data_IF_588860594798
#
_entry.id   IF_588860594798
#
_cell.length_a   1.000
_cell.length_b   1.000
_cell.length_c   1.000
_cell.angle_alpha   90.00
_cell.angle_beta   90.00
_cell.angle_gamma   90.00
#
_symmetry.space_group_name_H-M   'P 1'
#
loop_
_entity.id
_entity.type
_entity.pdbx_description
1 polymer ?
#
# COMPACT_ATOMS: atom_id res chain seq x y z
N UNK A 1 17.68 36.25 -46.23
CA UNK A 1 15.72 36.51 -45.80
C UNK A 1 15.13 35.10 -45.60
N UNK A 2 15.62 34.10 -46.45
CA UNK A 2 14.88 32.66 -46.56
C UNK A 2 14.91 31.69 -45.18
N UNK A 3 16.48 32.08 -44.80
CA UNK A 3 16.94 30.90 -43.25
C UNK A 3 15.89 31.53 -41.95
N UNK A 4 15.51 32.83 -41.70
CA UNK A 4 14.28 33.22 -41.04
C UNK A 4 12.92 32.47 -40.67
N UNK A 5 12.41 32.34 -42.43
CA UNK A 5 11.30 31.57 -42.50
C UNK A 5 11.48 29.80 -42.03
N UNK A 6 12.31 29.90 -42.19
CA UNK A 6 12.30 28.23 -41.83
C UNK A 6 12.49 27.84 -40.10
N UNK A 7 13.56 28.89 -39.72
CA UNK A 7 13.50 28.90 -38.37
C UNK A 7 11.75 29.58 -37.59
N UNK A 8 11.24 30.36 -38.34
CA UNK A 8 9.84 30.51 -37.68
C UNK A 8 9.04 29.81 -37.85
N UNK A 9 8.59 28.57 -38.91
CA UNK A 9 7.78 27.16 -39.16
C UNK A 9 8.31 26.55 -37.85
N UNK A 10 9.90 25.65 -37.88
CA UNK A 10 9.91 25.24 -36.57
C UNK A 10 9.17 25.33 -35.54
N UNK A 11 9.32 26.57 -34.78
CA UNK A 11 9.08 27.55 -33.39
C UNK A 11 7.40 26.85 -33.20
N UNK A 12 6.70 27.03 -34.67
CA UNK A 12 5.48 26.78 -34.73
C UNK A 12 4.67 24.96 -34.27
N UNK A 13 5.45 24.39 -34.58
CA UNK A 13 5.18 22.66 -34.82
C UNK A 13 5.56 22.51 -33.27
N UNK A 14 6.65 23.00 -32.56
CA UNK A 14 6.70 22.61 -30.99
C UNK A 14 5.98 23.00 -29.70
N UNK A 15 4.80 23.76 -30.53
CA UNK A 15 4.19 24.45 -29.60
C UNK A 15 2.92 23.51 -29.01
N UNK A 16 2.86 22.53 -30.22
CA UNK A 16 1.84 21.62 -29.90
C UNK A 16 2.09 20.45 -28.77
N UNK A 17 3.60 19.95 -28.86
CA UNK A 17 3.66 19.11 -27.42
C UNK A 17 3.81 19.54 -26.06
N UNK A 18 3.30 20.98 -25.52
CA UNK A 18 3.02 21.09 -24.26
C UNK A 18 1.88 21.26 -23.65
N UNK A 19 1.25 20.14 -23.95
CA UNK A 19 -0.58 20.26 -23.58
C UNK A 19 -0.47 19.19 -22.15
N UNK A 20 -0.77 20.32 -21.22
CA UNK A 20 -1.22 19.76 -19.93
C UNK A 20 -1.90 18.15 -20.19
N UNK A 21 -1.31 16.81 -19.49
CA UNK A 21 -2.31 16.04 -19.56
C UNK A 21 -3.79 16.02 -19.34
N UNK A 22 -4.36 15.33 -20.15
CA UNK A 22 -6.24 15.89 -19.47
C UNK A 22 -5.86 14.72 -18.64
N UNK A 23 -6.42 15.60 -17.41
CA UNK A 23 -7.13 15.02 -15.99
C UNK A 23 -8.51 14.38 -16.42
N UNK A 24 -8.29 13.09 -16.02
CA UNK A 24 -9.71 11.99 -16.58
C UNK A 24 -10.29 12.13 -15.21
N UNK A 25 -11.43 12.60 -14.41
CA UNK A 25 -11.83 12.04 -13.35
C UNK A 25 -12.62 10.32 -13.67
N UNK A 26 -11.85 9.87 -13.05
CA UNK A 26 -12.88 8.19 -13.19
C UNK A 26 -14.34 7.76 -12.49
N UNK A 27 -15.09 7.83 -12.91
CA UNK A 27 -16.42 7.74 -11.98
C UNK A 27 -16.49 6.09 -11.98
N UNK A 28 -16.35 5.40 -11.70
CA UNK A 28 -16.40 4.20 -11.83
C UNK A 28 -14.57 3.49 -11.44
N UNK A 29 -14.85 2.58 -9.92
CA UNK A 29 -14.24 1.95 -9.87
C UNK A 29 -13.69 0.88 -11.03
N UNK A 30 -12.58 0.34 -11.21
CA UNK A 30 -11.76 -0.23 -12.31
C UNK A 30 -11.79 -1.56 -11.55
N UNK A 31 -11.80 -1.84 -10.53
CA UNK A 31 -12.64 -3.24 -9.77
C UNK A 31 -13.28 -2.66 -8.38
N UNK A 32 -14.48 -3.94 -8.51
CA UNK A 32 -15.12 -3.94 -7.22
C UNK A 32 -14.56 -3.86 -6.03
N UNK A 33 -14.77 -3.37 -4.87
CA UNK A 33 -14.19 -3.59 -3.48
C UNK A 33 -14.34 -5.28 -3.15
N UNK A 34 -12.91 -5.69 -3.25
CA UNK A 34 -12.72 -7.16 -2.80
C UNK A 34 -12.85 -7.30 -1.66
N UNK A 35 -12.97 -8.91 -0.78
CA UNK A 35 -13.07 -9.21 0.33
C UNK A 35 -11.11 -9.17 0.61
N UNK A 36 -11.18 -8.73 1.98
CA UNK A 36 -9.44 -8.95 2.33
C UNK A 36 -9.24 -10.04 2.03
N UNK A 37 -8.25 -9.81 1.51
CA UNK A 37 -6.96 -10.96 1.21
C UNK A 37 -5.83 -11.25 2.44
N UNK A 38 -6.23 -12.30 3.22
CA UNK A 38 -4.97 -12.50 3.85
C UNK A 38 -5.84 -12.83 5.24
N UNK A 39 -4.71 -13.61 6.14
CA UNK A 39 -5.19 -13.58 7.84
C UNK A 39 -5.40 -12.90 8.33
N UNK A 40 -6.42 -12.84 9.29
CA UNK A 40 -6.58 -11.35 10.53
C UNK A 40 -5.60 -11.36 11.49
N UNK A 41 -5.05 -10.15 11.75
CA UNK A 41 -4.02 -9.92 12.64
C UNK A 41 -4.79 -10.13 14.04
N UNK A 42 -4.75 -10.61 15.06
CA UNK A 42 -4.93 -9.97 16.36
C UNK A 42 -5.29 -8.73 17.13
N UNK A 43 -5.92 -8.33 17.18
CA UNK A 43 -6.22 -6.75 17.98
C UNK A 43 -5.04 -6.65 18.84
N UNK A 44 -4.56 -7.64 19.69
CA UNK A 44 -3.40 -7.12 20.24
C UNK A 44 -2.23 -6.56 19.70
N UNK A 45 -2.20 -6.67 18.62
CA UNK A 45 -1.44 -6.04 18.21
C UNK A 45 -1.36 -4.38 17.17
N UNK A 46 -2.73 -4.11 17.66
CA UNK A 46 -3.42 -2.82 16.87
C UNK A 46 -2.92 -1.85 17.65
N UNK A 47 -2.11 -1.67 18.33
CA UNK A 47 -1.33 -0.52 19.19
C UNK A 47 0.02 -0.19 18.36
N UNK A 48 0.94 -1.40 18.31
CA UNK A 48 1.56 -1.42 17.20
C UNK A 48 1.86 -1.19 15.54
N UNK A 49 0.57 -1.64 15.22
CA UNK A 49 0.05 -1.34 13.71
C UNK A 49 -0.25 0.11 13.43
N UNK A 50 -1.05 0.59 14.32
CA UNK A 50 -1.96 1.82 14.14
C UNK A 50 -0.79 3.11 14.26
N UNK A 51 0.23 2.84 15.02
CA UNK A 51 1.35 3.74 15.34
C UNK A 51 1.92 4.43 14.09
N UNK A 52 1.64 5.74 14.21
CA UNK A 52 2.61 6.35 13.10
C UNK A 52 4.09 6.65 12.60
N UNK A 53 4.17 6.22 13.71
CA UNK A 53 6.12 6.35 13.73
C UNK A 53 6.22 4.35 12.97
N UNK A 54 7.85 4.29 12.91
CA UNK A 54 8.13 3.16 12.52
C UNK A 54 8.86 2.82 14.47
N UNK A 55 8.19 1.49 14.67
CA UNK A 55 8.91 1.05 15.88
C UNK A 55 8.86 -0.66 15.97
N UNK A 56 10.06 -1.18 17.29
CA UNK A 56 10.23 -1.90 17.03
C UNK A 56 9.75 -2.34 18.59
N UNK A 57 9.33 -3.92 18.47
CA UNK A 57 8.84 -4.61 19.38
C UNK A 57 9.32 -6.00 19.59
N UNK A 58 9.38 -6.12 21.07
CA UNK A 58 10.27 -7.96 21.03
C UNK A 58 9.08 -8.39 21.88
N UNK A 59 8.86 -9.56 21.17
CA UNK A 59 7.21 -10.82 21.70
C UNK A 59 8.21 -11.99 21.88
N UNK A 60 8.05 -12.61 22.81
CA UNK A 60 8.51 -13.70 22.74
C UNK A 60 9.78 -13.92 22.52
N UNK A 61 10.22 -14.63 21.55
CA UNK A 61 11.20 -15.06 20.39
C UNK A 61 11.75 -14.36 19.23
N UNK A 62 10.91 -13.32 19.01
CA UNK A 62 10.57 -12.57 17.66
C UNK A 62 10.86 -10.88 18.09
N UNK A 63 11.66 -10.37 17.26
CA UNK A 63 11.58 -8.93 17.01
C UNK A 63 10.33 -8.57 15.57
N UNK A 64 9.79 -7.65 15.67
CA UNK A 64 8.71 -7.11 15.23
C UNK A 64 8.95 -5.95 14.82
N UNK A 65 9.43 -5.61 13.46
CA UNK A 65 9.35 -4.21 13.28
C UNK A 65 8.36 -3.64 12.00
N UNK A 66 8.02 -2.25 12.45
CA UNK A 66 6.86 -1.73 11.59
C UNK A 66 7.41 -0.69 10.81
N UNK A 67 7.55 -0.41 9.66
CA UNK A 67 8.07 0.19 8.91
C UNK A 67 6.59 1.52 8.52
N UNK A 68 6.78 2.91 7.58
CA UNK A 68 5.59 3.60 7.59
C UNK A 68 4.46 3.55 6.82
N UNK A 69 3.42 4.23 6.92
CA UNK A 69 2.49 3.71 5.85
C UNK A 69 2.66 4.03 4.77
N UNK A 70 1.94 3.46 3.81
CA UNK A 70 1.78 3.64 2.18
C UNK A 70 0.29 3.02 1.99
N UNK A 71 -0.18 3.01 0.40
CA UNK A 71 -1.61 2.48 -0.13
C UNK A 71 -1.25 1.93 -0.52
N UNK A 72 -1.72 0.60 -0.84
CA UNK A 72 -1.73 -0.23 -2.07
C UNK A 72 -2.59 0.14 -2.71
N UNK A 73 -2.36 -0.71 -4.33
CA UNK A 73 -2.93 -0.47 -4.96
C UNK A 73 -4.53 0.12 -5.52
N UNK A 74 -5.36 -1.04 -4.35
CA UNK A 74 -6.43 -1.31 -3.69
C UNK A 74 -7.00 -0.31 -2.98
N UNK A 75 -5.88 0.95 -2.73
CA UNK A 75 -6.10 2.12 -2.02
C UNK A 75 -5.99 1.98 -0.19
N UNK A 76 -5.95 0.63 -0.27
CA UNK A 76 -5.91 0.19 1.39
C UNK A 76 -4.95 1.04 2.16
N UNK A 77 -4.83 1.27 3.47
CA UNK A 77 -3.72 1.60 4.39
C UNK A 77 -2.94 0.46 4.28
N UNK A 78 -1.53 0.45 4.36
CA UNK A 78 -1.01 -0.68 4.50
C UNK A 78 0.68 -0.21 5.22
N UNK A 79 1.05 -1.07 5.63
CA UNK A 79 2.57 -0.98 6.45
C UNK A 79 3.11 -2.29 5.94
N UNK A 80 4.87 -2.11 6.36
CA UNK A 80 5.66 -3.38 5.96
C UNK A 80 5.78 -3.25 7.42
N UNK A 81 5.50 -4.72 7.53
CA UNK A 81 6.43 -5.65 9.12
C UNK A 81 7.39 -6.41 8.23
N UNK A 82 8.53 -6.60 9.66
CA UNK A 82 9.41 -7.40 9.43
C UNK A 82 9.46 -7.99 10.69
N UNK A 83 9.78 -8.98 10.43
CA UNK A 83 10.06 -10.47 11.93
C UNK A 83 11.19 -10.91 11.49
N UNK A 84 11.82 -11.00 12.65
CA UNK A 84 13.04 -11.28 12.76
C UNK A 84 13.33 -12.34 13.80
N UNK A 85 13.48 -13.58 13.47
CA UNK A 85 14.17 -14.57 14.34
C UNK A 85 14.71 -15.01 14.28
N UNK A 86 15.39 -15.67 15.37
CA UNK A 86 16.80 -16.82 15.15
C UNK A 86 17.67 -16.40 13.45
N UNK A 87 18.08 -14.94 13.45
CA UNK A 87 18.81 -14.57 12.04
C UNK A 87 18.07 -14.47 10.90
N UNK A 88 17.17 -14.83 10.93
CA UNK A 88 16.10 -14.89 9.59
C UNK A 88 15.44 -13.86 9.91
N UNK A 89 15.35 -12.78 8.78
CA UNK A 89 14.27 -11.90 8.73
C UNK A 89 13.01 -12.25 7.50
N UNK A 90 11.74 -11.63 7.91
CA UNK A 90 10.98 -12.08 6.81
C UNK A 90 10.36 -10.51 6.95
N UNK A 91 10.03 -10.00 5.87
CA UNK A 91 9.55 -9.18 5.18
C UNK A 91 7.75 -9.16 4.97
N UNK A 92 6.50 -8.92 5.42
CA UNK A 92 5.52 -9.05 4.85
C UNK A 92 4.49 -7.60 5.10
N UNK A 93 3.59 -7.81 4.19
CA UNK A 93 2.94 -6.48 4.34
C UNK A 93 1.68 -6.40 5.55
N UNK A 94 1.09 -5.85 6.08
CA UNK A 94 -0.18 -5.69 7.10
C UNK A 94 -0.96 -4.52 6.08
N UNK A 95 -2.40 -4.63 6.04
CA UNK A 95 -3.66 -4.09 5.54
C UNK A 95 -4.26 -3.59 5.99
N UNK A 96 -4.73 -2.00 6.70
CA UNK A 96 -6.01 -1.87 6.97
C UNK A 96 -7.50 -2.22 6.66
N UNK A 97 -8.35 -3.09 6.44
CA UNK A 97 -9.53 -3.13 5.77
C UNK A 97 -10.68 -2.53 6.97
N UNK A 98 -11.67 -2.55 5.84
CA UNK A 98 -12.91 -1.67 6.79
C UNK A 98 -13.90 -3.05 6.21
N UNK A 99 -14.43 -3.68 7.56
CA UNK A 99 -15.62 -4.36 6.95
C UNK A 99 -16.61 -4.15 7.96
N UNK A 100 -17.78 -4.41 7.32
CA UNK A 100 -19.22 -4.40 7.75
C UNK A 100 -19.29 -5.37 9.51
N UNK A 101 -19.73 -5.15 10.29
CA UNK A 101 -20.38 -6.28 11.46
C UNK A 101 -21.74 -6.61 11.00
N UNK A 102 -21.55 -8.18 10.59
CA UNK A 102 -23.18 -8.65 10.46
C UNK A 102 -24.37 -8.33 10.76
N UNK A 103 -23.91 -7.98 12.28
CA UNK A 103 -24.73 -8.31 13.22
C UNK A 103 -25.63 -6.59 13.77
N UNK A 104 -24.51 -5.56 13.34
CA UNK A 104 -24.88 -4.19 13.54
C UNK A 104 -24.73 -3.36 12.77
N UNK A 105 -24.33 -3.59 11.57
CA UNK A 105 -23.84 -2.64 10.03
C UNK A 105 -22.90 -1.96 10.88
N UNK A 106 -21.86 -2.20 11.46
CA UNK A 106 -21.13 -1.14 11.87
C UNK A 106 -19.87 -1.34 11.47
N UNK A 107 -19.01 -0.36 10.53
CA UNK A 107 -17.95 -0.18 10.47
C UNK A 107 -16.91 -0.72 11.37
N UNK A 108 -16.52 -1.56 10.95
CA UNK A 108 -14.95 -2.04 11.85
C UNK A 108 -13.91 -2.30 11.18
N UNK A 109 -12.74 -1.85 11.82
CA UNK A 109 -11.71 -2.07 11.21
C UNK A 109 -10.41 -2.86 11.46
N UNK A 110 -10.18 -3.61 10.79
CA UNK A 110 -9.07 -4.78 11.03
C UNK A 110 -7.76 -4.61 10.34
N UNK A 111 -6.64 -5.00 10.38
CA UNK A 111 -5.39 -5.78 10.04
C UNK A 111 -4.64 -6.84 9.51
N UNK A 112 -4.94 -6.97 8.54
CA UNK A 112 -5.04 -8.29 7.83
C UNK A 112 -2.85 -8.46 7.40
N UNK A 113 -3.16 -9.65 7.62
CA UNK A 113 -1.22 -9.94 6.75
C UNK A 113 -1.51 -10.43 5.81
N UNK A 114 -0.99 -9.70 4.48
CA UNK A 114 -1.05 -10.26 3.39
C UNK A 114 0.35 -11.67 3.05
N UNK A 115 -0.77 -12.26 2.32
CA UNK A 115 -0.21 -13.58 1.84
C UNK A 115 1.32 -13.09 0.95
N UNK A 116 2.39 -13.73 1.19
CA UNK A 116 3.29 -13.81 0.85
C UNK A 116 3.42 -14.07 -0.74
N UNK A 117 4.05 -13.92 -1.75
CA UNK A 117 3.87 -14.31 -3.26
C UNK A 117 5.48 -14.94 -3.64
N UNK A 118 6.16 -14.89 -2.50
CA UNK A 118 7.74 -15.70 -2.86
C UNK A 118 7.32 -16.69 -1.43
N UNK A 119 7.84 -18.01 -1.42
CA UNK A 119 7.84 -18.55 -0.40
C UNK A 119 8.79 -18.13 0.63
N UNK A 120 8.05 -18.59 1.74
CA UNK A 120 8.71 -17.94 2.94
C UNK A 120 9.91 -18.64 3.97
N UNK A 121 10.17 -17.39 4.85
CA UNK A 121 11.78 -18.25 5.11
C UNK A 121 11.57 -18.62 6.76
N UNK A 122 10.43 -17.97 6.93
CA UNK A 122 9.95 -18.14 8.12
C UNK A 122 7.95 -18.78 7.91
N UNK A 123 8.01 -19.12 9.01
CA UNK A 123 6.61 -19.35 9.08
C UNK A 123 5.81 -18.68 10.17
N UNK A 124 5.40 -16.99 9.39
CA UNK A 124 4.80 -16.07 10.41
C UNK A 124 3.35 -16.19 10.50
N UNK A 125 2.63 -16.59 11.80
CA UNK A 125 1.30 -16.10 12.35
C UNK A 125 1.32 -15.62 13.34
N UNK A 126 0.09 -14.91 13.33
CA UNK A 126 0.00 -13.91 14.66
C UNK A 126 -0.91 -14.64 15.46
#
# INVERSE_FOLDING_TARGET
>A
MQKIFLIAGLSLVLMGCASKPKEVNASLFLVSQQDPVGDVIPEKYDSLLNDSTSQSVFIEDMAIQTKAFYFSALGNQCRTIQVIKNDKMQTRSACLYVEKEEKTEKEIQRWYLIPSIIKPTLNVSF
#
